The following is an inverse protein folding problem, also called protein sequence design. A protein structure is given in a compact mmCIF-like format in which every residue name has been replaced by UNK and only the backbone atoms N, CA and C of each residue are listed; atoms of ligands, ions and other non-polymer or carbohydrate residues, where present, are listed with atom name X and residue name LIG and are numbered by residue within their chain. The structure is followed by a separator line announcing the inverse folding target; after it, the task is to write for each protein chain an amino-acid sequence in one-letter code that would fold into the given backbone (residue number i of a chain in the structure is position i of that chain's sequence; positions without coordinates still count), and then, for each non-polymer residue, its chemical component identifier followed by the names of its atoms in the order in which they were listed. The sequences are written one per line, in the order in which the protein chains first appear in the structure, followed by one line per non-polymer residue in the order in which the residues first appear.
data_IF_405243812453
#
_entry.id   IF_405243812453
#
_cell.length_a   1.000
_cell.length_b   1.000
_cell.length_c   1.000
_cell.angle_alpha   90.00
_cell.angle_beta   90.00
_cell.angle_gamma   90.00
#
_symmetry.space_group_name_H-M   'P 1'
#
loop_
_entity.id
_entity.type
_entity.pdbx_description
1 polymer ?
#
# COMPACT_ATOMS: atom_id res chain seq x y z
N UNK A 1 -0.42 -2.72 -4.63
CA UNK A 1 0.15 -2.10 -5.90
C UNK A 1 0.82 -3.94 -6.60
N UNK A 2 0.65 -4.00 -7.83
CA UNK A 2 1.38 -4.73 -8.36
C UNK A 2 2.32 -4.79 -9.54
N UNK A 3 2.74 -5.53 -9.88
CA UNK A 3 3.89 -4.86 -10.95
C UNK A 3 4.47 -6.44 -11.40
N UNK A 4 3.53 -6.71 -13.46
CA UNK A 4 3.54 -7.85 -14.11
C UNK A 4 4.81 -7.49 -15.22
N UNK A 5 5.30 -8.57 -15.28
CA UNK A 5 5.68 -8.58 -16.88
C UNK A 5 4.65 -8.83 -18.31
N UNK A 6 5.38 -8.69 -19.37
CA UNK A 6 4.60 -8.34 -20.21
C UNK A 6 3.81 -9.91 -20.68
N UNK A 7 4.46 -10.73 -20.45
CA UNK A 7 4.16 -12.47 -20.27
C UNK A 7 3.14 -12.83 -19.09
N UNK A 8 2.44 -11.78 -18.56
CA UNK A 8 1.41 -11.84 -17.37
C UNK A 8 1.92 -12.35 -16.18
N UNK A 9 3.11 -12.68 -16.05
CA UNK A 9 4.01 -13.00 -14.87
C UNK A 9 4.18 -11.87 -13.59
N UNK A 10 3.47 -11.79 -12.34
CA UNK A 10 3.58 -11.70 -11.42
C UNK A 10 5.31 -10.90 -11.15
N UNK A 11 5.89 -9.97 -10.90
CA UNK A 11 6.75 -9.90 -10.66
C UNK A 11 7.57 -9.08 -9.27
N UNK A 12 6.68 -8.52 -8.85
CA UNK A 12 6.34 -7.38 -7.63
C UNK A 12 4.56 -7.49 -6.91
N UNK A 13 4.71 -7.36 -5.66
CA UNK A 13 3.32 -7.39 -5.40
C UNK A 13 3.66 -6.42 -3.59
N UNK A 14 3.17 -5.34 -2.97
CA UNK A 14 3.20 -4.97 -2.21
C UNK A 14 1.99 -4.46 -1.81
N UNK A 15 1.57 -4.04 -0.67
CA UNK A 15 0.64 -3.85 0.03
C UNK A 15 0.87 -2.76 1.58
N UNK A 16 0.06 -1.89 1.81
CA UNK A 16 0.27 -0.34 2.84
C UNK A 16 -1.29 -0.54 3.30
N UNK A 17 -1.30 -0.73 4.86
CA UNK A 17 -2.30 -0.08 5.37
C UNK A 17 -2.44 1.09 5.69
N UNK A 18 -2.59 2.37 5.63
CA UNK A 18 -2.59 3.64 6.31
C UNK A 18 -3.94 3.77 7.45
N UNK A 19 -3.54 3.59 8.73
CA UNK A 19 -4.34 3.65 10.23
C UNK A 19 -3.66 3.97 11.35
N UNK A 20 -3.99 4.80 12.53
CA UNK A 20 -3.97 5.02 13.54
C UNK A 20 -3.84 3.80 14.22
N UNK A 21 -2.18 3.40 14.75
CA UNK A 21 -2.11 2.32 15.45
C UNK A 21 -2.20 2.80 16.77
N UNK A 22 -2.87 2.43 17.82
CA UNK A 22 -3.25 2.01 19.26
C UNK A 22 -2.53 1.03 20.24
N UNK A 23 -2.56 1.39 21.67
CA UNK A 23 -2.16 0.59 22.27
C UNK A 23 -3.01 0.84 23.81
N UNK A 24 -2.42 -0.28 24.67
CA UNK A 24 -3.23 -0.38 25.86
C UNK A 24 -2.12 0.56 26.86
N UNK A 25 -1.37 1.30 26.63
CA UNK A 25 0.15 2.37 27.34
C UNK A 25 0.63 0.99 28.06
N UNK A 26 0.48 -0.58 27.80
CA UNK A 26 1.25 -0.72 28.71
C UNK A 26 2.64 -1.80 27.76
N UNK A 27 2.34 -1.56 26.65
CA UNK A 27 3.18 -2.10 25.80
C UNK A 27 3.38 -1.38 24.01
N UNK A 28 4.29 -1.60 23.16
CA UNK A 28 4.16 -0.65 22.04
C UNK A 28 3.35 -1.67 20.88
N UNK A 29 2.39 -2.28 21.36
CA UNK A 29 2.23 -3.15 20.63
C UNK A 29 0.46 -2.71 20.08
N UNK A 30 -0.19 -2.84 19.15
CA UNK A 30 -1.31 -2.66 18.55
C UNK A 30 -2.08 -3.51 19.44
N UNK A 31 -3.10 -2.91 20.24
CA UNK A 31 -4.60 -3.88 20.98
C UNK A 31 -5.78 -4.18 20.49
N UNK A 32 -6.55 -5.35 19.95
CA UNK A 32 -7.36 -5.68 19.55
C UNK A 32 -8.80 -4.81 20.76
N UNK A 33 -9.70 -4.05 19.86
CA UNK A 33 -10.76 -4.18 20.84
C UNK A 33 -10.66 -2.21 20.97
N UNK A 34 -12.25 -1.35 20.53
CA UNK A 34 -11.51 -0.10 21.10
C UNK A 34 -11.54 0.19 22.68
N UNK A 35 -12.43 -0.62 23.49
CA UNK A 35 -11.90 -0.43 24.80
C UNK A 35 -10.77 -0.37 25.44
N UNK A 36 -9.89 -1.12 24.79
CA UNK A 36 -8.63 -1.02 25.29
C UNK A 36 -7.47 -0.42 24.67
N UNK A 37 -8.16 0.59 23.71
CA UNK A 37 -7.10 1.75 23.12
C UNK A 37 -6.89 2.96 24.26
N UNK A 38 -6.04 3.22 25.06
CA UNK A 38 -5.25 3.96 25.83
C UNK A 38 -4.92 5.51 24.95
N UNK A 39 -4.00 4.77 24.14
CA UNK A 39 -2.86 5.77 23.56
C UNK A 39 -2.61 5.24 21.88
N UNK A 40 -2.29 6.38 21.48
CA UNK A 40 -1.32 6.18 20.04
C UNK A 40 -0.01 5.57 19.87
N UNK A 41 0.54 4.47 19.44
CA UNK A 41 1.90 4.45 18.94
C UNK A 41 2.09 5.05 18.05
N UNK A 42 1.77 5.10 16.41
CA UNK A 42 1.92 5.61 15.36
C UNK A 42 0.57 6.05 14.87
N UNK A 43 0.57 7.05 13.97
CA UNK A 43 -0.70 6.97 12.87
C UNK A 43 0.34 7.56 11.16
N UNK A 44 -0.45 6.39 10.87
CA UNK A 44 0.23 5.97 9.10
C UNK A 44 -1.17 6.87 8.38
N UNK A 45 -2.11 7.19 8.69
CA UNK A 45 -3.21 7.79 7.90
C UNK A 45 -2.36 9.18 7.23
N UNK A 46 -3.55 9.01 5.48
CA UNK A 46 -3.49 10.02 4.92
C UNK A 46 -4.29 11.33 5.76
N UNK A 47 -3.48 12.07 5.89
CA UNK A 47 -3.90 13.65 7.22
C UNK A 47 -4.79 14.45 6.24
N UNK A 48 -5.63 15.01 6.77
CA UNK A 48 -6.81 16.27 6.00
C UNK A 48 -5.77 16.99 4.83
N UNK A 49 -6.19 17.05 4.17
CA UNK A 49 -5.46 18.56 3.08
C UNK A 49 -3.93 18.18 3.36
N UNK A 50 -3.06 17.29 2.96
CA UNK A 50 -2.23 16.85 3.09
C UNK A 50 -1.77 16.04 2.04
N UNK A 51 -1.27 16.00 0.70
CA UNK A 51 -1.17 14.70 -0.30
C UNK A 51 -0.02 13.81 0.24
N UNK A 52 0.05 12.76 0.39
CA UNK A 52 0.83 11.67 0.15
C UNK A 52 1.54 11.37 -0.67
N UNK A 53 3.17 11.45 -0.97
CA UNK A 53 3.90 11.06 -1.81
C UNK A 53 4.67 9.98 -1.49
N UNK A 54 4.84 8.72 -2.15
CA UNK A 54 5.27 7.10 -2.13
C UNK A 54 6.20 7.19 -2.84
N UNK A 55 7.52 6.89 -3.01
CA UNK A 55 8.51 6.17 -3.90
C UNK A 55 8.76 4.75 -4.05
N UNK A 56 7.99 4.16 -4.47
CA UNK A 56 8.43 2.74 -4.56
C UNK A 56 9.59 2.03 -5.65
N UNK A 57 10.79 1.45 -4.98
CA UNK A 57 11.58 0.66 -5.47
C UNK A 57 10.98 -0.64 -6.12
N UNK A 58 10.87 -1.23 -7.55
CA UNK A 58 10.98 -2.22 -8.03
C UNK A 58 12.09 -3.11 -8.71
N UNK A 59 12.31 -4.11 -7.78
CA UNK A 59 13.54 -5.05 -8.58
C UNK A 59 13.37 -5.67 -10.06
N UNK A 60 13.62 -5.06 -10.51
CA UNK A 60 13.65 -6.03 -12.08
C UNK A 60 14.28 -7.24 -12.36
N UNK A 61 14.24 -8.48 -12.45
CA UNK A 61 14.74 -8.81 -13.15
C UNK A 61 15.06 -9.12 -14.75
N UNK A 62 16.75 -9.22 -15.01
CA UNK A 62 17.51 -9.58 -16.24
C UNK A 62 16.46 -9.84 -17.28
N UNK A 63 16.82 -8.82 -17.90
CA UNK A 63 15.56 -9.53 -19.33
C UNK A 63 14.60 -8.93 -19.59
N UNK A 64 14.00 -8.44 -18.61
CA UNK A 64 12.29 -7.50 -18.35
C UNK A 64 12.68 -6.24 -18.65
N UNK A 65 12.31 -5.77 -19.41
CA UNK A 65 12.12 -4.22 -20.35
C UNK A 65 10.78 -3.71 -20.07
N UNK A 66 9.87 -4.08 -20.55
CA UNK A 66 8.05 -3.73 -19.95
C UNK A 66 7.72 -4.64 -18.83
N UNK A 67 6.96 -3.60 -18.22
CA UNK A 67 6.33 -3.80 -16.65
C UNK A 67 5.01 -3.13 -17.23
N UNK A 68 3.97 -3.38 -16.60
CA UNK A 68 2.73 -3.46 -16.43
C UNK A 68 2.21 -3.32 -14.99
N UNK A 69 2.20 -2.07 -14.53
CA UNK A 69 1.81 -1.14 -13.48
C UNK A 69 0.62 -1.09 -12.82
N UNK A 70 0.21 -1.99 -11.88
CA UNK A 70 -0.72 -1.22 -11.13
C UNK A 70 -1.24 -1.35 -9.98
N UNK A 71 -1.71 0.22 -9.29
CA UNK A 71 -1.88 0.57 -8.08
C UNK A 71 -3.38 0.76 -7.79
N UNK A 72 -3.93 0.17 -7.02
CA UNK A 72 -5.51 0.36 -6.02
C UNK A 72 -5.10 0.78 -4.59
N UNK A 73 -6.10 1.58 -4.56
CA UNK A 73 -6.47 2.48 -3.34
C UNK A 73 -7.90 1.68 -2.84
N UNK A 74 -7.80 1.78 -2.08
CA UNK A 74 -9.39 1.65 -1.58
C UNK A 74 -10.02 1.99 0.40
N UNK A 75 -10.36 2.33 0.37
CA UNK A 75 -11.36 2.55 1.87
C UNK A 75 -11.79 1.42 2.51
N UNK A 76 -11.53 1.02 3.29
CA UNK A 76 -12.14 -0.05 4.13
C UNK A 76 -12.25 0.02 5.67
N UNK A 77 -13.75 0.48 6.10
CA UNK A 77 -14.55 0.46 7.56
C UNK A 77 -14.59 -0.50 8.17
N UNK A 78 -14.48 -1.77 7.81
CA UNK A 78 -14.64 -2.96 8.47
C UNK A 78 -14.07 -4.14 7.45
N UNK A 79 -13.82 -5.09 7.70
CA UNK A 79 -12.92 -6.39 7.24
C UNK A 79 -14.34 -7.12 6.18
N UNK A 80 -14.25 -7.39 5.04
CA UNK A 80 -15.03 -6.62 3.80
C UNK A 80 -15.97 -6.48 2.68
N UNK A 81 -15.99 -5.22 3.98
CA UNK A 81 -16.44 -3.60 2.96
C UNK A 81 -15.41 -2.82 2.36
N UNK A 82 -15.07 -3.39 0.96
CA UNK A 82 -14.10 -2.82 0.35
C UNK A 82 -15.16 -1.77 -0.72
N UNK A 83 -14.40 -0.27 -0.36
CA UNK A 83 -14.37 0.74 -1.08
C UNK A 83 -13.95 1.34 -2.35
N UNK A 84 -13.49 0.65 -3.27
CA UNK A 84 -12.32 1.49 -4.38
C UNK A 84 -12.43 2.67 -4.80
N UNK A 85 -11.26 3.52 -4.18
CA UNK A 85 -11.36 5.20 -4.52
C UNK A 85 -10.30 5.15 -5.51
N UNK A 86 -9.25 4.61 -5.79
CA UNK A 86 -8.40 4.91 -7.11
C UNK A 86 -7.58 3.63 -7.47
N UNK A 87 -8.27 3.63 -9.18
CA UNK A 87 -6.97 1.99 -9.82
C UNK A 87 -6.30 2.99 -10.75
N UNK A 88 -5.10 2.49 -10.78
CA UNK A 88 -3.99 3.65 -11.95
C UNK A 88 -3.38 2.25 -12.41
N UNK A 89 -3.60 1.88 -14.07
CA UNK A 89 -2.85 1.41 -14.74
C UNK A 89 -2.17 1.69 -15.56
N UNK A 90 -0.87 1.64 -15.44
CA UNK A 90 0.84 2.09 -16.45
C UNK A 90 1.91 1.46 -16.71
N UNK A 91 1.52 1.36 -17.86
CA UNK A 91 2.75 0.37 -18.66
C UNK A 91 4.04 1.46 -18.96
N UNK A 92 5.15 0.87 -18.23
CA UNK A 92 6.50 1.16 -18.23
C UNK A 92 7.50 0.55 -19.06
N UNK A 93 8.34 1.04 -20.09
CA UNK A 93 9.08 0.41 -20.56
C UNK A 93 10.62 1.06 -20.70
N UNK A 94 11.77 0.17 -20.21
CA UNK A 94 12.71 0.51 -19.77
C UNK A 94 13.90 0.30 -21.00
N UNK A 95 13.77 1.11 -22.07
CA UNK A 95 14.93 1.30 -23.11
C UNK A 95 16.19 1.26 -22.49
N UNK A 96 17.08 -0.07 -22.75
CA UNK A 96 18.66 -0.22 -22.45
C UNK A 96 19.10 0.79 -23.33
N UNK A 97 19.20 2.51 -22.70
CA UNK A 97 20.59 3.60 -23.50
C UNK A 97 22.00 2.61 -23.84
#
# INVERSE_FOLDING_TARGET
MTANASDGKQIFRTSKIYMPQATDSRSNHMVLGPDKKLGLIRDTSIQPFAPKEETIEIPLPQGVTDVDLEVNLSYQPRPGDIYPIHNIKKHVSIDPK
#
